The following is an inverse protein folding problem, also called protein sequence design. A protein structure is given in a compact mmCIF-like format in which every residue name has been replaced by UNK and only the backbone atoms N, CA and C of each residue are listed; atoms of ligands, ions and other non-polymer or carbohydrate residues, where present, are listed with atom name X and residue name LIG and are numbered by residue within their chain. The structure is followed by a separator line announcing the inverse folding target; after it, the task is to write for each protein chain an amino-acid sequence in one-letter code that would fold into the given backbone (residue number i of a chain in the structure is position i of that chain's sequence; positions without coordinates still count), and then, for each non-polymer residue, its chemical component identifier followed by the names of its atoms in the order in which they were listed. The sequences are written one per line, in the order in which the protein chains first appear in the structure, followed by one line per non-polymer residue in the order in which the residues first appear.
data_IF_480414599427
#
_entry.id   IF_480414599427
#
_cell.length_a   1.000
_cell.length_b   1.000
_cell.length_c   1.000
_cell.angle_alpha   90.00
_cell.angle_beta   90.00
_cell.angle_gamma   90.00
#
_symmetry.space_group_name_H-M   'P 1'
#
loop_
_entity.id
_entity.type
_entity.pdbx_description
1 polymer ?
#
# COMPACT_ATOMS: atom_id res chain seq x y z
N UNK A 1 5.37 -29.94 45.77
CA UNK A 1 6.78 -29.49 44.80
C UNK A 1 6.16 -29.33 42.95
N UNK A 2 5.88 -30.54 42.67
CA UNK A 2 5.00 -30.45 41.33
C UNK A 2 4.32 -30.08 40.81
N UNK A 3 3.34 -29.66 41.86
CA UNK A 3 2.41 -28.84 41.42
C UNK A 3 2.38 -27.47 41.16
N UNK A 4 3.53 -26.91 42.35
CA UNK A 4 4.10 -25.72 41.71
C UNK A 4 4.58 -25.61 40.61
N UNK A 5 5.41 -26.54 40.14
CA UNK A 5 6.59 -26.80 38.88
C UNK A 5 5.45 -26.46 37.85
N UNK A 6 4.36 -27.01 38.05
CA UNK A 6 3.21 -26.83 36.54
C UNK A 6 3.01 -25.35 36.85
N UNK A 7 2.33 -25.17 38.02
CA UNK A 7 1.54 -23.70 37.77
C UNK A 7 2.74 -22.75 37.29
N UNK A 8 4.28 -22.86 37.42
CA UNK A 8 5.04 -21.70 36.88
C UNK A 8 5.68 -21.67 35.51
N UNK A 9 5.14 -23.30 34.90
CA UNK A 9 5.06 -23.60 33.35
C UNK A 9 4.47 -22.72 32.79
N UNK A 10 3.29 -23.71 33.32
CA UNK A 10 1.73 -22.55 33.16
C UNK A 10 1.51 -21.02 33.18
N UNK A 11 1.98 -20.51 33.79
CA UNK A 11 2.50 -19.05 34.06
C UNK A 11 3.02 -18.59 33.19
N UNK A 12 4.26 -19.06 32.81
CA UNK A 12 5.51 -18.83 31.67
C UNK A 12 4.36 -19.01 30.53
N UNK A 13 4.38 -19.95 30.29
CA UNK A 13 3.51 -20.02 29.16
C UNK A 13 2.45 -19.33 28.45
N UNK A 14 1.82 -18.89 29.41
CA UNK A 14 0.66 -17.94 29.21
C UNK A 14 1.13 -16.70 28.70
N UNK A 15 2.12 -16.12 29.86
CA UNK A 15 3.31 -14.73 29.51
C UNK A 15 3.67 -14.88 28.21
N UNK A 16 4.39 -15.84 27.67
CA UNK A 16 5.11 -16.09 26.28
C UNK A 16 3.86 -15.91 25.52
N UNK A 17 2.68 -16.59 24.90
CA UNK A 17 2.05 -17.15 24.18
C UNK A 17 1.16 -15.30 23.99
N UNK A 18 1.02 -14.39 25.01
CA UNK A 18 0.31 -13.47 25.63
C UNK A 18 1.42 -12.04 24.98
N UNK A 19 2.27 -12.59 24.72
CA UNK A 19 3.71 -11.97 24.52
C UNK A 19 4.09 -12.13 22.87
N UNK A 20 4.16 -12.78 22.25
CA UNK A 20 3.89 -13.80 21.21
C UNK A 20 2.76 -12.73 20.16
N UNK A 21 0.79 -13.07 20.94
CA UNK A 21 0.00 -12.64 20.16
C UNK A 21 0.08 -11.22 20.10
N UNK A 22 0.84 -10.56 21.20
CA UNK A 22 0.30 -8.74 20.95
C UNK A 22 1.51 -8.50 19.67
N UNK A 23 2.57 -9.48 19.93
CA UNK A 23 4.00 -8.96 18.44
C UNK A 23 3.86 -9.45 17.55
N UNK A 24 2.79 -10.33 17.18
CA UNK A 24 2.62 -10.98 16.25
C UNK A 24 1.37 -9.80 15.60
N UNK A 25 0.37 -9.36 16.52
CA UNK A 25 -1.09 -8.49 15.90
C UNK A 25 -0.18 -7.27 15.54
N UNK A 26 0.95 -6.53 16.20
CA UNK A 26 2.17 -4.96 15.72
C UNK A 26 2.55 -5.93 14.41
N UNK A 27 3.18 -6.57 13.71
CA UNK A 27 4.11 -7.22 12.63
C UNK A 27 3.14 -7.25 11.85
N UNK A 28 2.15 -7.64 12.47
CA UNK A 28 0.45 -7.64 10.91
C UNK A 28 0.24 -6.37 10.60
N UNK A 29 0.31 -5.56 11.66
CA UNK A 29 -0.33 -4.30 11.66
C UNK A 29 0.65 -3.27 10.38
N UNK A 30 1.85 -3.73 11.15
CA UNK A 30 2.81 -2.80 9.97
C UNK A 30 3.25 -3.38 8.58
N UNK A 31 2.97 -4.27 8.95
CA UNK A 31 3.07 -5.02 7.19
C UNK A 31 1.93 -4.66 6.52
N UNK A 32 0.35 -4.74 7.02
CA UNK A 32 -0.75 -4.10 6.80
C UNK A 32 -0.68 -2.81 5.79
N UNK A 33 0.01 -1.89 6.77
CA UNK A 33 -0.14 -0.43 6.30
C UNK A 33 0.95 0.02 5.45
N UNK A 34 1.98 -0.87 5.45
CA UNK A 34 2.78 -0.82 4.04
C UNK A 34 2.27 -1.12 2.99
N UNK A 35 1.70 -2.37 3.15
CA UNK A 35 1.24 -2.86 2.12
C UNK A 35 -0.16 -1.58 1.32
N UNK A 36 -1.00 -1.12 1.98
CA UNK A 36 -1.75 0.04 2.01
C UNK A 36 -1.52 0.90 1.36
N UNK A 37 -0.26 1.67 1.77
CA UNK A 37 0.81 2.96 1.58
C UNK A 37 0.72 2.55 -0.16
N UNK A 38 1.65 1.28 0.24
CA UNK A 38 2.30 0.65 -1.42
C UNK A 38 1.47 1.17 -2.35
N UNK A 39 -0.02 0.16 -2.11
CA UNK A 39 -0.90 -0.21 -3.42
C UNK A 39 -1.46 0.90 -3.38
N UNK A 40 -1.63 2.36 -2.55
CA UNK A 40 -2.27 3.71 -2.77
C UNK A 40 -1.81 4.52 -3.41
N UNK A 41 -0.31 4.24 -3.46
CA UNK A 41 0.75 5.13 -4.06
C UNK A 41 0.60 4.44 -5.64
N UNK A 42 0.94 3.44 -5.76
CA UNK A 42 0.49 2.76 -7.08
C UNK A 42 -0.66 2.65 -7.49
N UNK A 43 -1.91 2.67 -7.13
CA UNK A 43 -3.25 3.01 -7.69
C UNK A 43 -3.12 4.44 -8.13
N UNK A 44 -2.26 5.68 -7.41
CA UNK A 44 -2.24 6.61 -7.77
C UNK A 44 -2.32 6.92 -9.11
N UNK A 45 -1.25 6.06 -10.21
CA UNK A 45 -0.81 6.61 -11.44
C UNK A 45 -2.05 6.20 -12.37
N UNK A 46 -2.89 4.45 -12.11
CA UNK A 46 -3.42 4.07 -12.64
C UNK A 46 -5.02 5.01 -12.54
N UNK A 47 -5.30 5.62 -11.44
CA UNK A 47 -6.44 6.34 -11.63
C UNK A 47 -5.69 7.94 -12.66
N UNK A 48 -5.27 8.45 -12.41
CA UNK A 48 -4.37 9.63 -13.80
C UNK A 48 -4.62 8.88 -14.62
N UNK A 49 -3.90 7.70 -15.33
CA UNK A 49 -4.55 6.98 -16.33
C UNK A 49 -6.17 7.15 -16.83
N UNK A 50 -6.83 6.42 -16.09
CA UNK A 50 -8.36 5.94 -16.32
C UNK A 50 -8.73 7.28 -16.57
N UNK A 51 -8.29 8.47 -15.77
CA UNK A 51 -9.35 10.01 -15.70
C UNK A 51 -9.04 10.82 -16.98
N UNK A 52 -7.60 10.15 -17.69
CA UNK A 52 -7.12 10.71 -19.07
C UNK A 52 -7.87 9.94 -20.15
N UNK A 53 -8.28 8.60 -20.02
CA UNK A 53 -8.96 8.01 -20.88
C UNK A 53 -10.33 8.30 -20.70
N UNK A 54 -10.95 8.63 -19.64
CA UNK A 54 -12.20 9.28 -19.64
C UNK A 54 -12.56 10.49 -20.01
N UNK A 55 -11.24 11.83 -20.25
CA UNK A 55 -11.29 12.92 -20.99
C UNK A 55 -11.40 12.78 -22.01
N UNK A 56 -10.37 11.84 -22.96
CA UNK A 56 -11.04 11.34 -23.91
C UNK A 56 -12.48 11.05 -24.23
N UNK A 57 -12.66 9.72 -23.89
CA UNK A 57 -13.77 9.51 -23.94
C UNK A 57 -15.35 10.75 -23.69
N UNK A 58 -14.88 11.88 -23.27
CA UNK A 58 -15.96 12.77 -23.07
C UNK A 58 -15.86 13.88 -24.10
N UNK A 59 -14.33 14.31 -24.64
CA UNK A 59 -15.12 14.76 -26.00
C UNK A 59 -15.19 14.02 -27.24
N UNK A 60 -14.84 12.68 -26.65
CA UNK A 60 -15.63 11.88 -28.08
C UNK A 60 -16.85 11.95 -28.03
N UNK A 61 -17.47 11.50 -27.04
CA UNK A 61 -18.97 11.64 -26.96
C UNK A 61 -19.35 12.74 -27.51
N UNK A 62 -19.14 14.51 -26.84
CA UNK A 62 -19.44 15.32 -27.40
C UNK A 62 -19.36 15.61 -28.89
N UNK A 63 -18.64 14.97 -29.53
CA UNK A 63 -18.49 15.23 -30.76
C UNK A 63 -20.08 14.53 -31.60
N UNK A 64 -20.28 13.44 -31.42
CA UNK A 64 -21.36 13.01 -31.65
C UNK A 64 -22.84 13.05 -30.90
N UNK A 65 -22.96 14.47 -30.44
CA UNK A 65 -23.84 14.78 -29.42
C UNK A 65 -24.33 13.88 -28.23
N UNK A 66 -23.43 13.02 -27.21
CA UNK A 66 -23.80 12.16 -26.66
C UNK A 66 -23.09 12.63 -24.98
N UNK A 67 -24.26 14.21 -24.87
CA UNK A 67 -23.59 14.90 -23.29
C UNK A 67 -24.05 13.68 -22.42
N UNK A 68 -25.16 13.14 -21.94
CA UNK A 68 -25.24 12.36 -20.56
C UNK A 68 -23.72 11.19 -21.00
N UNK A 69 -23.46 10.65 -21.94
CA UNK A 69 -22.03 10.31 -22.17
C UNK A 69 -21.05 11.02 -21.03
N UNK A 70 -20.70 11.81 -22.07
CA UNK A 70 -19.82 13.26 -21.63
C UNK A 70 -20.20 13.59 -20.04
N UNK A 71 -21.15 13.78 -19.59
CA UNK A 71 -20.70 14.29 -17.89
C UNK A 71 -20.55 13.18 -17.11
N UNK A 72 -21.16 11.94 -17.58
CA UNK A 72 -20.42 10.76 -16.45
C UNK A 72 -18.96 10.70 -17.10
N UNK A 73 -18.70 10.65 -18.25
CA UNK A 73 -17.22 10.87 -18.22
C UNK A 73 -16.03 11.65 -17.02
N UNK A 74 -16.66 12.64 -17.83
CA UNK A 74 -16.07 14.08 -16.60
C UNK A 74 -16.04 13.51 -15.16
N UNK A 75 -17.29 13.06 -14.93
CA UNK A 75 -17.68 13.20 -13.00
C UNK A 75 -16.91 11.66 -13.20
N UNK A 76 -16.28 10.76 -13.90
CA UNK A 76 -15.65 9.73 -13.35
C UNK A 76 -13.92 10.43 -13.41
N UNK A 77 -14.20 11.08 -14.21
CA UNK A 77 -12.18 11.42 -14.42
C UNK A 77 -12.16 12.40 -12.95
N UNK A 78 -13.06 12.90 -12.80
CA UNK A 78 -12.70 13.78 -11.45
C UNK A 78 -12.70 13.05 -10.26
N UNK A 79 -13.44 11.92 -10.21
CA UNK A 79 -13.65 11.07 -8.93
C UNK A 79 -11.87 10.26 -8.93
N UNK A 80 -11.80 9.99 -9.89
CA UNK A 80 -10.66 9.31 -10.16
C UNK A 80 -9.02 10.09 -10.19
N UNK A 81 -9.18 11.46 -10.52
CA UNK A 81 -7.73 12.67 -10.18
C UNK A 81 -8.14 12.15 -8.29
N UNK A 82 -9.29 12.97 -7.97
CA UNK A 82 -9.49 12.86 -6.22
C UNK A 82 -9.11 11.91 -5.98
N UNK A 83 -9.13 10.44 -6.41
CA UNK A 83 -9.00 8.98 -5.75
C UNK A 83 -7.03 8.80 -5.89
N UNK A 84 -6.47 9.57 -6.77
CA UNK A 84 -5.14 9.59 -7.01
C UNK A 84 -4.82 10.36 -6.11
N UNK A 85 -5.38 11.46 -5.75
CA UNK A 85 -4.51 12.73 -4.78
C UNK A 85 -4.83 12.10 -3.25
N UNK A 86 -5.81 11.06 -3.12
CA UNK A 86 -5.77 10.44 -1.98
C UNK A 86 -4.91 9.59 -1.99
N UNK A 87 -4.65 8.90 -2.43
CA UNK A 87 -3.86 7.56 -2.62
C UNK A 87 -2.52 8.28 -2.48
N UNK A 88 -2.26 8.93 -2.92
CA UNK A 88 -0.30 10.04 -2.88
C UNK A 88 -0.89 10.68 -1.45
N UNK A 89 -1.58 11.38 -0.83
CA UNK A 89 -1.93 11.99 0.36
C UNK A 89 -1.01 10.68 1.41
N UNK A 90 -1.98 9.53 1.55
CA UNK A 90 -1.13 8.61 2.07
C UNK A 90 -0.18 8.09 1.88
N UNK A 91 0.40 8.01 0.83
CA UNK A 91 1.90 7.78 0.72
C UNK A 91 2.90 9.34 1.44
N UNK A 92 2.13 10.56 1.14
CA UNK A 92 3.02 11.82 2.17
C UNK A 92 2.85 11.64 3.59
N UNK A 93 1.79 11.34 4.05
CA UNK A 93 1.13 10.78 5.58
C UNK A 93 1.65 9.95 6.17
N UNK A 94 2.73 8.96 5.61
CA UNK A 94 3.17 7.41 5.55
C UNK A 94 4.06 7.54 6.78
N UNK A 95 3.49 6.92 8.48
CA UNK A 95 4.22 6.89 9.36
C UNK A 95 5.85 6.55 9.07
N UNK A 96 6.05 5.88 8.34
CA UNK A 96 7.87 5.81 8.04
C UNK A 96 8.24 6.15 6.98
N UNK A 97 9.30 7.17 7.11
CA UNK A 97 9.99 7.51 6.01
C UNK A 97 11.60 7.49 6.14
N UNK A 98 11.89 6.21 5.27
CA UNK A 98 13.40 5.78 5.66
C UNK A 98 14.55 7.29 4.53
N UNK A 99 15.61 7.31 4.93
CA UNK A 99 16.48 7.87 4.02
C UNK A 99 15.97 7.92 2.51
N UNK A 100 16.14 6.73 1.97
CA UNK A 100 15.76 6.49 0.91
C UNK A 100 14.50 6.90 0.35
N UNK A 101 13.71 6.74 0.99
CA UNK A 101 12.28 7.50 0.47
C UNK A 101 12.20 8.93 0.47
N UNK A 102 13.07 9.68 1.18
CA UNK A 102 13.06 11.10 1.31
C UNK A 102 13.69 11.49 0.50
N UNK A 103 14.72 10.44 0.04
CA UNK A 103 15.61 10.96 -1.33
C UNK A 103 14.80 11.10 -2.44
N UNK A 104 13.34 10.30 -2.70
CA UNK A 104 12.83 10.66 -4.19
C UNK A 104 11.37 11.63 -3.51
N UNK A 105 11.21 11.49 -2.62
CA UNK A 105 9.63 12.11 -2.11
C UNK A 105 9.76 13.56 -3.20
N UNK A 106 10.76 14.40 -2.83
CA UNK A 106 10.49 15.93 -3.81
C UNK A 106 10.69 15.87 -4.84
N UNK A 107 11.33 14.90 -5.71
CA UNK A 107 11.19 14.66 -7.30
C UNK A 107 9.43 14.25 -7.56
N UNK A 108 9.22 12.74 -6.51
CA UNK A 108 7.93 12.31 -6.64
C UNK A 108 6.55 13.20 -6.26
N UNK A 109 6.74 14.51 -5.64
CA UNK A 109 5.85 15.37 -5.15
C UNK A 109 5.83 16.21 -6.53
N UNK A 110 6.96 16.54 -7.00
CA UNK A 110 6.94 17.76 -8.39
C UNK A 110 6.17 17.00 -9.49
N UNK A 111 6.71 15.98 -10.10
CA UNK A 111 6.30 15.24 -10.60
C UNK A 111 4.92 14.96 -10.65
N UNK A 112 3.99 14.59 -9.55
CA UNK A 112 2.95 14.17 -9.27
C UNK A 112 1.71 15.13 -9.71
N UNK A 113 3.06 16.15 -8.83
CA UNK A 113 2.14 17.92 -9.42
C UNK A 113 2.07 18.09 -10.49
N UNK A 114 3.09 17.99 -11.03
CA UNK A 114 2.93 18.30 -12.06
C UNK A 114 1.88 17.53 -13.57
N UNK A 115 1.89 16.52 -13.21
CA UNK A 115 0.89 15.59 -13.94
C UNK A 115 -0.60 16.04 -13.52
N UNK A 116 -1.07 16.51 -12.02
CA UNK A 116 -2.23 16.82 -11.97
C UNK A 116 -2.38 18.11 -12.66
N UNK A 117 -1.68 19.34 -12.81
CA UNK A 117 -1.68 20.25 -13.20
C UNK A 117 -2.04 20.52 -14.71
N UNK A 118 -1.01 19.10 -14.84
CA UNK A 118 -0.87 19.24 -16.72
C UNK A 118 -2.28 18.70 -17.36
N UNK A 119 -3.19 17.66 -16.23
CA UNK A 119 -4.56 17.28 -16.67
C UNK A 119 -5.60 18.62 -16.35
N UNK A 120 -5.52 19.59 -15.74
CA UNK A 120 -6.43 20.62 -15.87
C UNK A 120 -7.10 21.39 -17.29
N UNK A 121 -5.96 21.39 -18.37
CA UNK A 121 -6.77 22.00 -19.31
C UNK A 121 -7.19 20.76 -20.42
N UNK A 122 -6.94 19.42 -19.90
CA UNK A 122 -7.50 18.51 -20.30
C UNK A 122 -9.29 18.73 -20.04
N UNK A 123 -9.06 18.57 -18.77
CA UNK A 123 -10.56 18.46 -18.35
C UNK A 123 -11.62 19.33 -18.61
N UNK A 124 -10.95 20.80 -18.89
CA UNK A 124 -11.33 22.21 -19.40
C UNK A 124 -11.82 21.59 -20.61
N UNK A 125 -10.92 21.36 -21.81
CA UNK A 125 -11.47 20.79 -23.06
C UNK A 125 -12.16 19.89 -23.11
N UNK A 126 -11.74 18.76 -22.04
CA UNK A 126 -13.87 17.76 -22.16
C UNK A 126 -14.67 18.40 -21.51
N UNK A 127 -15.04 19.16 -20.63
CA UNK A 127 -15.90 20.23 -20.30
C UNK A 127 -16.36 20.86 -21.67
N UNK A 128 -15.87 21.53 -22.39
CA UNK A 128 -16.55 22.33 -23.65
C UNK A 128 -16.36 21.49 -24.82
N UNK A 129 -16.34 19.88 -25.11
CA UNK A 129 -16.23 19.18 -26.16
C UNK A 129 -15.06 19.55 -26.93
N UNK A 130 -14.08 20.00 -26.59
CA UNK A 130 -12.72 19.99 -27.55
C UNK A 130 -12.15 19.09 -27.53
N UNK A 131 -12.35 18.17 -28.37
CA UNK A 131 -11.58 16.88 -28.90
C UNK A 131 -10.68 16.98 -29.36
N UNK A 132 -10.53 17.65 -30.48
CA UNK A 132 -9.07 17.94 -31.31
C UNK A 132 -8.19 18.45 -30.12
N UNK A 133 -8.65 19.52 -29.04
CA UNK A 133 -7.33 20.20 -28.51
C UNK A 133 -6.93 19.15 -27.45
N UNK A 134 -7.91 18.15 -26.70
CA UNK A 134 -7.82 16.88 -25.86
C UNK A 134 -6.65 16.20 -26.16
N UNK A 135 -6.62 15.55 -27.83
CA UNK A 135 -5.92 14.44 -28.21
C UNK A 135 -4.36 15.53 -28.31
N UNK A 136 -4.65 16.56 -28.88
CA UNK A 136 -3.17 17.58 -28.95
C UNK A 136 -2.12 17.69 -27.75
N UNK A 137 -3.10 18.18 -26.82
CA UNK A 137 -2.81 18.43 -25.45
C UNK A 137 -2.23 17.05 -24.94
N UNK A 138 -3.02 15.87 -24.77
CA UNK A 138 -2.52 14.72 -24.28
C UNK A 138 -1.09 14.26 -25.15
N UNK A 139 -0.83 14.58 -26.59
CA UNK A 139 0.01 13.60 -27.19
C UNK A 139 1.17 14.47 -26.92
N UNK A 140 0.98 15.74 -26.70
CA UNK A 140 2.50 16.87 -26.70
C UNK A 140 3.02 16.70 -25.06
N UNK A 141 1.66 16.95 -24.56
CA UNK A 141 2.23 17.28 -22.81
C UNK A 141 1.77 15.78 -21.60
N UNK A 142 0.71 15.11 -22.02
CA UNK A 142 0.38 14.90 -21.04
C UNK A 142 0.94 12.76 -20.66
N UNK A 143 1.31 12.67 -22.18
CA UNK A 143 2.40 11.32 -21.93
C UNK A 143 3.63 11.51 -21.35
N UNK A 144 4.33 12.84 -21.87
CA UNK A 144 5.23 12.86 -21.10
C UNK A 144 5.58 12.63 -20.22
N UNK A 145 4.34 13.93 -19.09
CA UNK A 145 3.91 13.75 -17.75
C UNK A 145 3.65 12.56 -16.82
N UNK A 146 3.14 11.41 -17.91
CA UNK A 146 2.81 10.65 -17.18
C UNK A 146 3.80 9.65 -17.15
N UNK A 147 4.53 9.37 -18.24
CA UNK A 147 6.15 8.41 -18.44
C UNK A 147 6.87 9.09 -17.47
N UNK A 148 6.99 10.24 -17.03
CA UNK A 148 7.73 11.03 -16.07
C UNK A 148 7.59 10.59 -14.40
N UNK A 149 6.16 10.53 -14.25
CA UNK A 149 5.85 10.36 -13.03
C UNK A 149 5.77 8.62 -12.38
N UNK A 150 5.52 8.18 -14.00
CA UNK A 150 5.67 6.77 -13.56
C UNK A 150 7.18 6.17 -13.47
N UNK A 151 8.08 6.58 -13.80
CA UNK A 151 9.37 6.40 -14.30
C UNK A 151 10.26 6.53 -12.17
N UNK A 152 9.79 7.74 -11.46
CA UNK A 152 9.96 8.07 -10.67
C UNK A 152 8.88 7.52 -9.18
N UNK A 153 7.80 7.19 -9.57
CA UNK A 153 6.64 6.21 -9.09
C UNK A 153 7.24 4.98 -8.41
N UNK A 154 7.99 4.01 -9.79
CA UNK A 154 8.14 2.71 -9.53
C UNK A 154 9.27 2.84 -9.31
N UNK A 155 10.11 3.62 -8.79
CA UNK A 155 11.48 3.70 -7.62
C UNK A 155 10.64 3.92 -6.25
N UNK A 156 9.87 4.34 -6.27
CA UNK A 156 9.49 4.83 -4.50
C UNK A 156 8.49 3.45 -4.39
N UNK A 157 7.91 2.94 -5.31
CA UNK A 157 6.80 1.56 -5.00
C UNK A 157 7.86 0.33 -4.83
N UNK A 158 9.02 0.23 -6.08
CA UNK A 158 9.97 -0.92 -5.06
C UNK A 158 10.59 -0.80 -4.22
N UNK A 159 11.14 0.70 -3.44
CA UNK A 159 11.49 0.74 -2.05
C UNK A 159 10.69 0.12 -0.98
N UNK A 160 8.98 0.70 -0.87
CA UNK A 160 8.11 0.37 -0.44
C UNK A 160 8.22 -1.54 -0.62
N UNK A 161 7.91 -2.24 -1.53
CA UNK A 161 7.90 -3.73 -1.77
C UNK A 161 9.03 -4.04 -1.02
N UNK A 162 10.27 -3.47 -1.15
CA UNK A 162 11.43 -4.11 -0.81
C UNK A 162 11.19 -4.35 1.19
N UNK A 163 10.83 -3.22 1.18
CA UNK A 163 10.28 -3.16 3.13
C UNK A 163 8.95 -3.87 3.68
N UNK A 164 8.48 -4.12 2.43
CA UNK A 164 7.41 -4.68 3.30
C UNK A 164 7.92 -6.43 3.17
N UNK A 165 8.31 -6.47 2.09
CA UNK A 165 8.97 -8.10 1.96
C UNK A 165 10.09 -8.26 3.34
N UNK A 166 10.62 -6.97 3.22
CA UNK A 166 11.47 -7.45 4.86
C UNK A 166 10.43 -7.46 6.08
N UNK A 167 9.61 -6.66 6.41
CA UNK A 167 8.76 -7.40 7.54
C UNK A 167 8.13 -8.20 7.33
N UNK A 168 7.44 -8.64 6.50
CA UNK A 168 7.23 -9.89 6.08
C UNK A 168 8.11 -11.32 6.43
N UNK A 169 9.40 -11.72 5.71
CA UNK A 169 10.35 -12.18 6.42
C UNK A 169 10.64 -12.18 8.20
N UNK A 170 10.65 -11.11 8.85
CA UNK A 170 11.32 -10.67 10.10
C UNK A 170 10.02 -11.48 10.76
N UNK A 171 8.83 -11.07 10.60
CA UNK A 171 7.55 -11.23 11.13
C UNK A 171 7.57 -13.28 10.69
N UNK A 172 7.48 -13.86 9.84
CA UNK A 172 7.81 -14.88 9.51
C UNK A 172 9.28 -15.73 10.46
N UNK A 173 10.06 -14.96 10.64
CA UNK A 173 11.22 -15.35 11.68
C UNK A 173 10.67 -15.66 13.16
N UNK A 174 10.02 -14.90 13.73
CA UNK A 174 10.38 -14.66 14.71
C UNK A 174 8.37 -15.67 14.95
N UNK A 175 7.89 -15.89 14.09
CA UNK A 175 6.72 -16.76 14.63
C UNK A 175 7.43 -18.35 14.15
N UNK A 176 8.62 -18.62 13.90
CA UNK A 176 9.15 -19.58 13.87
C UNK A 176 9.91 -20.04 15.00
N UNK A 177 10.52 -19.07 15.80
CA UNK A 177 10.97 -18.77 16.79
C UNK A 177 10.22 -18.76 17.97
N UNK A 178 8.48 -18.51 17.85
CA UNK A 178 7.93 -18.70 19.04
C UNK A 178 7.27 -20.08 19.19
N UNK A 179 7.25 -20.96 17.45
CA UNK A 179 6.87 -22.41 17.61
C UNK A 179 7.84 -23.07 17.87
N UNK A 180 9.13 -22.83 17.76
CA UNK A 180 10.33 -24.02 18.79
C UNK A 180 10.20 -23.82 19.82
N UNK A 181 9.94 -22.96 20.39
CA UNK A 181 9.91 -22.52 22.11
C UNK A 181 8.37 -23.13 22.78
N UNK A 182 7.58 -23.41 22.04
CA UNK A 182 6.22 -23.82 22.37
C UNK A 182 6.47 -25.06 22.01
N UNK A 183 7.00 -25.78 20.88
CA UNK A 183 7.49 -27.06 21.13
C UNK A 183 8.50 -27.73 21.94
N UNK A 184 9.15 -26.57 22.43
CA UNK A 184 10.34 -26.95 23.67
C UNK A 184 9.74 -27.55 25.20
N UNK A 185 8.97 -26.14 25.21
CA UNK A 185 8.14 -25.93 26.97
C UNK A 185 7.37 -27.40 26.37
N UNK A 186 6.65 -27.91 25.12
CA UNK A 186 5.97 -29.17 25.23
C UNK A 186 6.37 -30.74 26.01
N UNK A 187 7.91 -30.37 25.07
CA UNK A 187 8.82 -31.64 25.49
C UNK A 187 9.47 -31.59 26.65
N UNK A 188 9.57 -30.76 27.44
CA UNK A 188 10.05 -30.16 29.05
C UNK A 188 8.71 -30.81 29.83
N UNK A 189 7.26 -30.39 29.32
CA UNK A 189 6.19 -30.86 30.32
C UNK A 189 5.79 -32.54 30.06
N UNK A 190 6.28 -32.99 29.01
CA UNK A 190 5.78 -34.18 28.76
C UNK A 190 7.66 -35.17 29.53
N UNK A 191 8.44 -34.70 29.49
CA UNK A 191 9.40 -35.16 30.01
C UNK A 191 9.44 -35.34 31.78
N UNK A 192 9.03 -34.08 32.38
CA UNK A 192 8.77 -33.86 33.62
C UNK A 192 7.45 -34.57 34.21
N UNK A 193 6.61 -34.99 33.30
CA UNK A 193 5.25 -36.15 33.74
C UNK A 193 5.42 -37.80 34.03
N UNK A 194 6.55 -37.52 32.34
CA UNK A 194 7.09 -39.09 32.55
C UNK A 194 7.91 -39.36 33.68
N UNK A 195 9.01 -38.74 34.28
CA UNK A 195 9.77 -38.54 35.53
C UNK A 195 8.80 -38.87 36.84
N UNK A 196 7.93 -38.11 36.44
CA UNK A 196 6.89 -38.26 38.11
C UNK A 196 6.46 -39.64 37.82
N UNK A 197 5.89 -40.38 36.97
CA UNK A 197 5.00 -41.46 36.90
C UNK A 197 6.21 -42.39 36.69
N UNK A 198 7.65 -42.18 36.48
CA UNK A 198 8.45 -43.51 36.70
C UNK A 198 9.47 -43.41 37.88
N UNK A 199 9.60 -42.69 38.20
CA UNK A 199 9.90 -42.31 39.61
C UNK A 199 8.93 -42.40 40.94
N UNK A 200 7.80 -42.72 40.71
CA UNK A 200 6.73 -43.87 41.60
C UNK A 200 7.02 -45.02 41.75
#
# INVERSE_FOLDING_TARGET
CILGGILVLFALSSALAGYFLWQADRDQRDVTAEIEIRTGLANSSDFLRSARINMIQAGAASRIAEMEAMKRNIAQAESEIKQSQQGYRAYQNRPVKTPADEALDTELNQRFQAYITGMQPMMKYAKNGMFEAIINHESEQIRTLDNAYTDILNKAVKIRSTRANQLAELAHQRTSLGGMFMIGAFVLALVMTLITFMGL
#
